data_IF_722863963590
#
_entry.id   IF_722863963590
#
_cell.length_a   1.000
_cell.length_b   1.000
_cell.length_c   1.000
_cell.angle_alpha   90.00
_cell.angle_beta   90.00
_cell.angle_gamma   90.00
#
_symmetry.space_group_name_H-M   'P 1'
#
loop_
_entity.id
_entity.type
_entity.pdbx_description
1 polymer ?
#
# COMPACT_ATOMS: atom_id res chain seq x y z
N UNK A 1 -16.19 -10.43 -16.95
CA UNK A 1 -15.56 -9.87 -16.04
C UNK A 1 -13.94 -10.59 -16.11
N UNK A 2 -13.49 -11.90 -16.26
CA UNK A 2 -12.31 -11.73 -16.01
C UNK A 2 -11.45 -11.60 -17.41
N UNK A 3 -10.34 -11.93 -17.45
CA UNK A 3 -9.47 -11.83 -18.10
C UNK A 3 -7.81 -12.79 -18.29
N UNK A 4 -7.64 -14.20 -18.63
CA UNK A 4 -7.14 -15.11 -18.36
C UNK A 4 -6.19 -15.14 -19.29
N UNK A 5 -4.99 -14.80 -19.06
CA UNK A 5 -3.89 -14.69 -20.36
C UNK A 5 -2.85 -16.39 -20.39
N UNK A 6 -3.05 -16.42 -21.35
CA UNK A 6 -1.93 -18.13 -21.34
C UNK A 6 -1.12 -17.62 -22.16
N UNK A 7 -0.90 -16.64 -22.82
CA UNK A 7 0.54 -16.37 -23.50
C UNK A 7 2.21 -16.00 -22.29
N UNK A 8 2.03 -16.65 -20.96
CA UNK A 8 3.00 -16.54 -20.04
C UNK A 8 3.84 -17.72 -20.06
N UNK A 9 4.13 -18.06 -21.77
CA UNK A 9 5.35 -18.84 -21.55
C UNK A 9 6.42 -19.02 -20.78
N UNK A 10 6.84 -20.26 -20.46
CA UNK A 10 8.16 -20.33 -19.45
C UNK A 10 9.78 -19.61 -19.88
N UNK A 11 9.71 -19.46 -18.93
CA UNK A 11 11.40 -18.99 -19.37
C UNK A 11 12.40 -19.89 -20.28
N UNK A 12 13.22 -19.69 -21.01
CA UNK A 12 13.35 -18.08 -21.19
C UNK A 12 12.69 -17.86 -22.20
N UNK A 13 11.59 -18.45 -22.68
CA UNK A 13 11.30 -18.16 -24.03
C UNK A 13 9.64 -16.95 -23.61
N UNK A 14 9.48 -16.23 -22.25
CA UNK A 14 8.81 -15.55 -22.20
C UNK A 14 8.81 -13.86 -23.09
N UNK A 15 7.52 -13.77 -23.88
CA UNK A 15 6.83 -12.60 -24.40
C UNK A 15 6.68 -11.59 -23.63
N UNK A 16 6.80 -10.18 -24.01
CA UNK A 16 6.23 -9.47 -23.23
C UNK A 16 5.02 -9.36 -23.40
N UNK A 17 4.13 -8.58 -22.17
CA UNK A 17 3.12 -8.63 -21.98
C UNK A 17 2.49 -8.10 -22.84
N UNK A 18 1.23 -8.11 -24.08
CA UNK A 18 0.56 -7.16 -24.48
C UNK A 18 -0.51 -5.98 -23.56
N UNK A 19 -0.33 -5.46 -22.55
CA UNK A 19 -0.69 -4.35 -22.35
C UNK A 19 0.01 -3.33 -22.19
N UNK A 20 -1.02 -1.99 -22.62
CA UNK A 20 -0.41 -0.92 -22.42
C UNK A 20 -0.90 0.35 -21.15
N UNK A 21 -2.67 -0.33 -21.39
CA UNK A 21 -3.03 0.11 -20.59
C UNK A 21 -3.98 -0.21 -19.30
N UNK A 22 -4.13 -0.01 -18.44
CA UNK A 22 -4.70 -0.90 -17.13
C UNK A 22 -6.26 -1.76 -17.23
N UNK A 23 -6.59 -1.09 -18.37
CA UNK A 23 -8.29 -1.88 -18.98
C UNK A 23 -7.77 -2.64 -19.95
N UNK A 24 -6.85 -2.77 -20.90
CA UNK A 24 -6.83 -3.70 -21.81
C UNK A 24 -6.98 -5.34 -21.71
N UNK A 25 -7.88 -6.16 -22.68
CA UNK A 25 -7.60 -7.18 -22.40
C UNK A 25 -7.07 -7.96 -23.53
N UNK A 26 -6.56 -9.15 -23.05
CA UNK A 26 -5.51 -9.78 -23.80
C UNK A 26 -5.39 -11.48 -23.52
N UNK A 27 -6.60 -11.60 -23.13
CA UNK A 27 -7.09 -12.95 -23.05
C UNK A 27 -8.28 -13.33 -22.73
N UNK A 28 -8.69 -14.60 -22.52
CA UNK A 28 -10.00 -14.96 -22.44
C UNK A 28 -10.68 -15.35 -20.70
N UNK A 29 -11.81 -14.87 -20.78
CA UNK A 29 -12.92 -14.90 -19.80
C UNK A 29 -12.82 -16.18 -18.92
N UNK A 30 -12.22 -16.93 -19.05
CA UNK A 30 -12.62 -18.31 -18.75
C UNK A 30 -11.32 -19.10 -18.72
N UNK A 31 -11.31 -20.08 -17.66
CA UNK A 31 -10.07 -21.09 -17.60
C UNK A 31 -10.08 -22.48 -18.55
N UNK A 32 -9.16 -22.97 -19.12
CA UNK A 32 -8.81 -23.94 -20.00
C UNK A 32 -8.72 -25.01 -18.66
N UNK A 33 -9.63 -26.15 -18.85
CA UNK A 33 -9.25 -27.54 -17.98
C UNK A 33 -9.56 -28.75 -19.47
N UNK A 34 -8.52 -29.76 -18.72
CA UNK A 34 -8.67 -30.52 -19.60
C UNK A 34 -9.87 -31.74 -19.28
N UNK A 35 -10.81 -31.70 -19.44
CA UNK A 35 -11.97 -32.49 -18.83
C UNK A 35 -11.82 -34.04 -18.39
N UNK A 36 -10.47 -34.32 -18.97
CA UNK A 36 -9.96 -35.94 -18.71
C UNK A 36 -9.35 -35.49 -17.24
N UNK A 37 -9.37 -34.27 -16.28
CA UNK A 37 -9.01 -34.62 -15.44
C UNK A 37 -9.77 -34.32 -13.99
N UNK A 38 -10.75 -33.78 -14.91
CA UNK A 38 -12.30 -33.52 -14.02
C UNK A 38 -12.78 -34.63 -13.01
N UNK A 39 -12.59 -34.74 -11.83
CA UNK A 39 -12.89 -36.02 -11.49
C UNK A 39 -14.17 -36.04 -10.76
N UNK A 40 -14.65 -35.00 -10.59
CA UNK A 40 -15.59 -34.55 -9.94
C UNK A 40 -16.54 -33.12 -10.45
N UNK A 41 -17.57 -32.51 -10.01
CA UNK A 41 -18.15 -30.97 -9.89
C UNK A 41 -19.26 -31.18 -8.70
N UNK A 42 -18.54 -30.72 -7.94
CA UNK A 42 -19.41 -30.38 -6.56
C UNK A 42 -20.36 -29.03 -6.56
N UNK A 43 -21.57 -28.86 -6.47
CA UNK A 43 -22.40 -27.99 -6.66
C UNK A 43 -22.33 -27.48 -5.05
N UNK A 44 -22.31 -26.22 -5.21
CA UNK A 44 -22.70 -25.30 -3.81
C UNK A 44 -23.08 -24.20 -3.26
N UNK A 45 -23.58 -24.05 -2.70
CA UNK A 45 -24.38 -22.25 -1.85
C UNK A 45 -23.86 -21.95 -0.85
N UNK A 46 -23.00 -21.35 -1.15
CA UNK A 46 -22.23 -21.14 -0.31
C UNK A 46 -21.68 -19.39 0.25
N UNK A 47 -21.68 -18.52 0.74
CA UNK A 47 -21.06 -17.25 0.52
C UNK A 47 -19.47 -16.90 0.82
N UNK A 48 -19.10 -16.40 0.11
CA UNK A 48 -17.64 -15.87 0.75
C UNK A 48 -17.63 -15.31 2.07
N UNK A 49 -16.74 -15.74 3.06
CA UNK A 49 -16.81 -14.53 4.15
C UNK A 49 -16.23 -13.29 3.82
N UNK A 50 -16.69 -12.62 4.38
CA UNK A 50 -16.91 -10.73 4.38
C UNK A 50 -16.32 -10.46 5.81
N UNK A 51 -15.48 -9.63 5.35
CA UNK A 51 -14.97 -8.52 6.18
C UNK A 51 -16.28 -7.45 6.58
N UNK A 52 -16.48 -6.98 7.75
CA UNK A 52 -17.39 -5.65 7.92
C UNK A 52 -16.37 -4.24 7.05
N UNK A 53 -16.81 -3.78 6.90
CA UNK A 53 -16.40 -2.20 6.41
C UNK A 53 -16.02 -1.10 8.03
N UNK A 54 -15.42 -0.95 7.88
CA UNK A 54 -14.88 -0.15 9.35
C UNK A 54 -14.75 1.65 8.62
N UNK A 55 -15.46 2.39 9.11
CA UNK A 55 -15.63 3.96 8.69
C UNK A 55 -14.44 4.40 8.76
N UNK A 56 -13.84 5.23 8.38
CA UNK A 56 -12.63 6.39 8.42
C UNK A 56 -12.68 6.68 10.07
N UNK A 57 -11.33 6.78 10.98
CA UNK A 57 -11.32 7.61 11.66
C UNK A 57 -10.84 8.68 11.23
N UNK A 58 -10.63 9.86 12.19
CA UNK A 58 -9.63 10.67 12.23
C UNK A 58 -8.51 10.95 12.08
N UNK A 59 -7.70 9.92 12.34
CA UNK A 59 -6.64 10.07 12.45
C UNK A 59 -6.40 9.68 10.46
N UNK A 60 -6.88 8.54 10.34
CA UNK A 60 -6.77 7.77 8.68
C UNK A 60 -7.41 9.22 7.85
N UNK A 61 -8.04 9.91 8.28
CA UNK A 61 -8.53 11.32 7.38
C UNK A 61 -7.46 12.23 7.48
N UNK A 62 -7.10 12.41 8.52
CA UNK A 62 -5.88 13.00 8.54
C UNK A 62 -4.82 12.59 7.33
N UNK A 63 -4.19 11.52 7.58
CA UNK A 63 -3.54 10.53 6.49
C UNK A 63 -3.91 10.57 5.08
N UNK A 64 -4.83 10.80 4.71
CA UNK A 64 -5.95 10.85 3.38
C UNK A 64 -5.50 12.07 3.09
N UNK A 65 -5.78 13.50 3.86
CA UNK A 65 -5.62 15.02 3.31
C UNK A 65 -4.16 15.07 3.05
N UNK A 66 -3.73 14.21 3.73
CA UNK A 66 -1.99 14.87 3.69
C UNK A 66 -1.31 14.32 2.17
N UNK A 67 -2.33 12.81 1.66
CA UNK A 67 -1.59 12.62 0.70
C UNK A 67 -2.43 13.31 -0.09
N UNK A 68 -3.43 13.55 -0.19
CA UNK A 68 -4.29 14.20 -1.88
C UNK A 68 -4.13 15.80 -1.48
N UNK A 69 -3.18 16.72 -0.46
CA UNK A 69 -2.83 17.66 -0.91
C UNK A 69 -0.86 17.38 -0.99
N UNK A 70 -0.50 16.35 -1.46
CA UNK A 70 0.49 15.86 -2.01
C UNK A 70 0.50 15.95 -3.12
N UNK A 71 -0.62 15.25 -3.95
CA UNK A 71 -0.67 14.55 -5.42
C UNK A 71 -1.41 15.98 -5.61
N UNK A 72 -2.12 16.53 -5.32
CA UNK A 72 -2.20 17.80 -6.18
C UNK A 72 -0.89 18.91 -6.26
N UNK A 73 -0.28 19.05 -5.23
CA UNK A 73 0.85 19.84 -5.24
C UNK A 73 1.86 19.27 -6.77
N UNK A 74 2.08 17.99 -6.19
CA UNK A 74 2.65 17.15 -7.55
C UNK A 74 2.12 17.45 -9.20
N UNK A 75 0.61 17.25 -9.16
CA UNK A 75 0.04 17.89 -10.08
C UNK A 75 0.16 19.12 -10.79
N UNK A 76 -0.07 20.19 -9.61
CA UNK A 76 0.43 21.47 -9.86
C UNK A 76 1.64 21.96 -10.47
N UNK A 77 2.64 20.95 -10.01
CA UNK A 77 4.29 21.10 -10.36
C UNK A 77 4.65 20.63 -11.24
N UNK A 78 3.98 19.66 -12.47
CA UNK A 78 3.50 19.13 -13.58
C UNK A 78 4.59 17.67 -13.53
N UNK A 79 4.23 17.55 -12.13
CA UNK A 79 5.03 15.46 -12.01
C UNK A 79 3.94 14.73 -12.15
N UNK A 80 2.59 14.74 -11.74
CA UNK A 80 1.70 14.21 -12.14
C UNK A 80 0.52 14.92 -13.45
N UNK A 81 -0.20 14.28 -13.71
CA UNK A 81 -0.82 14.78 -14.84
C UNK A 81 -2.50 14.82 -14.18
N UNK A 82 -3.14 15.72 -14.76
CA UNK A 82 -4.48 15.89 -13.47
C UNK A 82 -5.05 14.69 -12.96
N UNK A 83 -5.38 13.83 -14.23
CA UNK A 83 -5.88 12.15 -14.17
C UNK A 83 -5.24 11.47 -13.68
N UNK A 84 -3.88 11.74 -12.62
CA UNK A 84 -3.17 10.85 -11.84
C UNK A 84 -2.30 10.04 -12.91
N UNK A 85 -1.68 8.72 -12.35
CA UNK A 85 -1.30 7.84 -12.77
C UNK A 85 -2.18 6.42 -12.08
N UNK A 86 -3.01 5.17 -12.84
CA UNK A 86 -3.01 4.28 -12.40
C UNK A 86 -2.78 3.91 -10.82
N UNK A 87 -3.90 3.90 -10.02
CA UNK A 87 -3.92 3.61 -8.46
C UNK A 87 -3.37 2.26 -8.11
N UNK A 88 -3.26 2.18 -7.06
CA UNK A 88 -3.17 0.59 -6.60
C UNK A 88 -3.50 1.49 -4.95
N UNK A 89 -4.39 0.81 -4.09
CA UNK A 89 -4.16 0.72 -3.00
C UNK A 89 -4.36 -0.72 -2.05
N UNK A 90 -3.93 -0.79 -1.30
CA UNK A 90 -4.13 -1.53 -0.23
C UNK A 90 -5.22 -1.39 0.45
N UNK A 91 -5.63 -2.60 1.75
CA UNK A 91 -6.71 -3.11 2.02
C UNK A 91 -6.69 -2.54 3.26
N UNK A 92 -7.83 -1.68 4.40
CA UNK A 92 -8.03 -1.58 5.36
C UNK A 92 -8.57 -0.15 5.84
N UNK A 93 -8.69 0.15 6.75
CA UNK A 93 -8.82 1.69 7.71
C UNK A 93 -8.75 2.85 6.79
N UNK A 94 -7.12 2.68 6.40
CA UNK A 94 -6.36 4.14 5.82
C UNK A 94 -6.44 4.22 4.78
N UNK A 95 -6.79 2.81 4.11
CA UNK A 95 -6.72 2.82 2.76
C UNK A 95 -8.21 3.11 2.16
N UNK A 96 -9.20 3.01 3.02
CA UNK A 96 -10.55 3.39 2.88
C UNK A 96 -10.63 4.97 2.44
N UNK A 97 -9.72 5.78 3.80
CA UNK A 97 -9.91 6.63 4.11
C UNK A 97 -9.27 7.54 2.12
N UNK A 98 -8.35 7.50 1.93
CA UNK A 98 -7.46 7.76 0.80
C UNK A 98 -8.54 7.37 -0.01
N UNK A 99 -9.00 6.31 -0.21
CA UNK A 99 -9.73 6.13 -1.64
C UNK A 99 -11.23 7.01 -1.44
N UNK A 100 -12.02 7.22 0.05
CA UNK A 100 -13.14 8.94 0.22
C UNK A 100 -12.76 9.59 -0.26
N UNK A 101 -11.75 10.08 -0.03
CA UNK A 101 -10.43 11.22 -0.06
C UNK A 101 -10.63 11.46 -1.48
N UNK A 102 -9.73 10.81 -2.29
CA UNK A 102 -9.97 10.87 -3.54
C UNK A 102 -11.23 10.97 -4.37
N UNK A 103 -12.36 10.39 -4.32
CA UNK A 103 -13.68 10.62 -4.64
C UNK A 103 -13.88 11.79 -4.32
N UNK A 104 -13.63 12.13 -3.50
CA UNK A 104 -13.94 14.25 -3.40
C UNK A 104 -13.19 14.98 -3.47
N UNK A 105 -12.10 14.24 -4.14
CA UNK A 105 -10.97 15.18 -4.11
C UNK A 105 -11.14 16.13 -5.61
N UNK A 106 -10.32 16.29 -5.98
CA UNK A 106 -9.86 17.66 -7.73
C UNK A 106 -10.05 16.38 -8.54
N UNK A 107 -9.58 15.41 -8.50
CA UNK A 107 -9.53 14.77 -9.58
C UNK A 107 -9.97 14.02 -10.44
N UNK A 108 -10.00 13.43 -12.26
CA UNK A 108 -11.52 12.78 -12.17
C UNK A 108 -10.73 11.47 -13.52
N UNK A 109 -11.66 11.11 -13.77
CA UNK A 109 -10.60 9.62 -14.62
C UNK A 109 -10.00 9.06 -14.30
N UNK A 110 -10.02 8.60 -12.89
CA UNK A 110 -9.07 7.70 -12.44
C UNK A 110 -9.58 6.57 -13.00
N UNK A 111 -8.26 5.80 -12.40
CA UNK A 111 -7.90 4.58 -13.49
C UNK A 111 -7.06 3.58 -12.11
N UNK A 112 -7.51 1.90 -11.63
CA UNK A 112 -7.05 1.30 -10.59
C UNK A 112 -6.42 0.53 -11.37
N UNK A 113 -5.06 0.18 -11.14
CA UNK A 113 -4.47 -1.42 -11.18
C UNK A 113 -4.03 -1.72 -10.25
N UNK A 114 -4.85 -2.80 -9.10
CA UNK A 114 -4.42 -3.14 -7.83
C UNK A 114 -4.37 -4.33 -7.42
N UNK A 115 -4.58 -5.02 -6.81
CA UNK A 115 -4.18 -6.24 -6.18
C UNK A 115 -5.99 -6.73 -5.95
N UNK A 116 -6.52 -5.77 -5.37
CA UNK A 116 -7.59 -6.37 -4.63
C UNK A 116 -8.69 -4.78 -4.63
N UNK A 117 -9.73 -5.53 -4.84
CA UNK A 117 -11.15 -4.45 -5.01
C UNK A 117 -12.09 -4.12 -4.05
N UNK A 118 -11.80 -2.57 -3.45
CA UNK A 118 -12.46 -2.42 -1.93
C UNK A 118 -13.90 -1.71 -2.30
N UNK A 119 -14.71 -1.57 -1.22
CA UNK A 119 -16.03 -0.97 -1.13
C UNK A 119 -15.41 0.48 -1.69
N UNK A 120 -14.73 1.27 -0.90
CA UNK A 120 -14.25 2.94 -1.75
C UNK A 120 -14.41 2.77 -3.06
N UNK A 121 -12.96 1.44 -3.81
CA UNK A 121 -13.25 1.64 -5.57
C UNK A 121 -14.61 1.38 -6.42
N UNK A 122 -15.90 0.70 -5.56
CA UNK A 122 -16.87 0.75 -6.00
C UNK A 122 -17.79 2.07 -6.04
N UNK A 123 -17.79 2.89 -4.63
CA UNK A 123 -18.21 4.12 -4.58
C UNK A 123 -18.03 4.79 -5.58
N UNK A 124 -16.07 5.00 -5.74
CA UNK A 124 -15.54 5.34 -6.98
C UNK A 124 -16.08 5.61 -8.28
N UNK A 125 -16.72 4.16 -8.79
CA UNK A 125 -17.40 3.76 -10.04
C UNK A 125 -18.23 4.19 -10.23
N UNK A 126 -18.88 4.24 -9.00
CA UNK A 126 -20.32 4.81 -9.21
C UNK A 126 -20.54 6.67 -9.14
N UNK A 127 -19.63 6.96 -8.66
CA UNK A 127 -19.63 8.57 -8.50
C UNK A 127 -19.00 9.19 -9.55
N UNK A 128 -18.52 8.17 -10.79
CA UNK A 128 -17.76 8.54 -12.16
C UNK A 128 -16.16 9.15 -11.65
N UNK A 129 -15.92 9.15 -10.23
CA UNK A 129 -14.19 9.46 -10.28
C UNK A 129 -13.51 8.78 -10.43
N UNK A 130 -13.69 7.09 -10.70
CA UNK A 130 -13.22 5.80 -11.05
C UNK A 130 -13.39 5.39 -12.47
N UNK A 131 -13.10 5.41 -13.72
CA UNK A 131 -13.48 4.86 -14.83
C UNK A 131 -13.48 3.37 -14.83
N UNK A 132 -11.87 2.98 -15.01
CA UNK A 132 -12.33 1.70 -14.55
C UNK A 132 -11.30 1.19 -13.60
N UNK A 133 -11.08 -0.25 -13.15
CA UNK A 133 -10.55 -1.15 -11.98
C UNK A 133 -10.25 -2.49 -13.06
N UNK A 134 -8.87 -2.68 -12.88
CA UNK A 134 -8.27 -3.87 -12.82
C UNK A 134 -7.81 -4.17 -11.57
N UNK A 135 -8.07 -5.78 -11.48
CA UNK A 135 -7.94 -6.38 -9.28
C UNK A 135 -7.49 -7.80 -10.36
N UNK A 136 -7.09 -8.50 -8.93
CA UNK A 136 -7.42 -10.00 -9.12
C UNK A 136 -8.55 -10.33 -8.16
N UNK A 137 -8.89 -9.55 -7.30
CA UNK A 137 -10.46 -10.26 -6.02
C UNK A 137 -11.11 -9.05 -5.71
N UNK A 138 -11.66 -9.17 -5.26
CA UNK A 138 -13.34 -8.12 -4.42
C UNK A 138 -12.76 -8.36 -3.48
N UNK A 139 -12.38 -7.72 -2.24
CA UNK A 139 -12.39 -7.34 -1.12
C UNK A 139 -13.64 -6.55 0.01
N UNK A 140 -14.79 -6.91 -0.85
CA UNK A 140 -15.97 -5.97 -0.32
C UNK A 140 -16.69 -6.40 1.18
N UNK A 141 -17.52 -5.55 1.58
CA UNK A 141 -17.91 -5.49 2.86
C UNK A 141 -19.67 -6.33 2.49
N UNK A 142 -20.27 -7.09 3.33
CA UNK A 142 -21.50 -7.44 2.96
C UNK A 142 -22.67 -7.07 2.73
N UNK A 143 -22.87 -5.42 2.81
CA UNK A 143 -23.46 -4.12 1.48
C UNK A 143 -23.16 -3.81 0.64
N UNK A 144 -21.13 -3.78 0.47
CA UNK A 144 -20.87 -3.66 -0.69
C UNK A 144 -21.05 -4.68 -1.71
N UNK A 145 -21.05 -5.90 -1.01
CA UNK A 145 -21.32 -7.17 -2.23
C UNK A 145 -22.82 -7.72 -2.44
N UNK A 146 -23.19 -7.47 -1.83
CA UNK A 146 -24.98 -6.89 -2.04
C UNK A 146 -25.31 -5.97 -3.42
N UNK A 147 -24.96 -4.70 -3.10
CA UNK A 147 -25.08 -4.14 -4.37
C UNK A 147 -24.18 -3.97 -5.42
N UNK A 148 -23.01 -4.86 -5.35
CA UNK A 148 -22.23 -5.36 -6.59
C UNK A 148 -22.95 -6.34 -6.97
N UNK A 149 -23.31 -7.31 -6.49
CA UNK A 149 -24.51 -8.71 -7.46
C UNK A 149 -25.65 -8.07 -7.84
N UNK A 150 -26.15 -7.00 -7.28
CA UNK A 150 -27.63 -6.37 -7.59
C UNK A 150 -27.27 -5.26 -8.80
N UNK A 151 -26.27 -4.71 -8.75
CA UNK A 151 -25.84 -4.38 -10.36
C UNK A 151 -24.33 -4.57 -11.43
N UNK A 152 -24.64 -5.96 -11.10
CA UNK A 152 -23.51 -6.47 -12.03
C UNK A 152 -23.07 -6.22 -13.42
N UNK A 153 -24.19 -5.93 -14.26
CA UNK A 153 -24.27 -5.69 -15.32
C UNK A 153 -23.34 -3.81 -15.74
N UNK A 154 -23.79 -3.40 -14.58
CA UNK A 154 -23.01 -1.76 -14.37
C UNK A 154 -21.32 -2.36 -14.46
N UNK A 155 -21.31 -2.91 -13.28
CA UNK A 155 -19.64 -3.31 -13.00
C UNK A 155 -18.94 -4.04 -13.57
N UNK A 156 -19.65 -5.36 -14.26
CA UNK A 156 -18.49 -6.00 -15.20
C UNK A 156 -18.26 -5.32 -16.80
N UNK A 157 -18.67 -3.62 -16.80
CA UNK A 157 -17.69 -3.23 -18.24
C UNK A 157 -16.85 -2.42 -17.57
N UNK A 158 -16.54 -2.56 -16.40
CA UNK A 158 -15.43 -1.26 -15.75
C UNK A 158 -14.67 -1.79 -14.60
N UNK A 159 -14.62 -2.93 -14.42
CA UNK A 159 -14.23 -4.10 -13.30
C UNK A 159 -13.57 -5.12 -14.03
N UNK A 160 -12.19 -5.64 -14.24
CA UNK A 160 -11.44 -6.64 -14.96
C UNK A 160 -10.87 -7.26 -13.91
N UNK A 161 -11.33 -8.49 -13.83
CA UNK A 161 -10.37 -9.79 -12.88
C UNK A 161 -9.38 -10.34 -13.71
N UNK A 162 -8.16 -10.08 -13.11
CA UNK A 162 -6.89 -11.04 -13.71
C UNK A 162 -6.24 -12.06 -12.91
N UNK A 163 -5.86 -12.96 -13.50
CA UNK A 163 -4.64 -13.28 -12.44
C UNK A 163 -3.65 -13.20 -11.79
N UNK A 164 -3.35 -12.97 -10.59
CA UNK A 164 -2.31 -12.27 -9.62
C UNK A 164 -1.00 -12.04 -10.42
N UNK A 165 -0.60 -13.25 -11.27
CA UNK A 165 1.00 -12.96 -11.97
C UNK A 165 0.70 -12.06 -13.27
N UNK A 166 -0.64 -11.41 -13.13
CA UNK A 166 -1.07 -10.16 -14.73
C UNK A 166 -0.84 -8.85 -13.71
N UNK A 167 -1.97 -9.22 -12.51
CA UNK A 167 -2.06 -7.58 -11.51
C UNK A 167 -1.06 -7.41 -11.03
N UNK A 168 -0.03 -8.14 -10.30
CA UNK A 168 0.91 -8.04 -9.70
C UNK A 168 2.02 -7.69 -10.65
N UNK A 169 2.53 -7.81 -11.63
CA UNK A 169 3.70 -8.00 -12.71
C UNK A 169 4.35 -6.84 -12.63
N UNK A 170 5.63 -7.15 -12.11
CA UNK A 170 6.15 -6.75 -12.32
C UNK A 170 6.58 -5.00 -13.42
N UNK A 171 6.80 -5.84 -14.34
CA UNK A 171 6.79 -5.07 -15.74
C UNK A 171 5.47 -3.88 -16.26
N UNK A 172 4.39 -4.83 -15.82
CA UNK A 172 2.99 -3.93 -16.40
C UNK A 172 3.24 -2.54 -14.98
N UNK A 173 3.19 -3.21 -14.13
CA UNK A 173 3.11 -1.85 -12.70
C UNK A 173 4.46 -0.65 -12.92
N UNK A 174 5.63 -1.62 -13.56
CA UNK A 174 6.37 0.17 -14.15
C UNK A 174 6.24 0.80 -15.39
N UNK A 175 5.71 -0.27 -16.76
CA UNK A 175 5.45 0.54 -17.49
C UNK A 175 4.15 0.90 -17.52
N UNK A 176 3.28 1.24 -16.86
CA UNK A 176 2.06 1.69 -16.68
C UNK A 176 2.39 2.86 -15.77
N UNK A 177 3.50 3.00 -14.61
CA UNK A 177 3.99 4.39 -13.90
C UNK A 177 2.97 4.32 -12.72
N UNK A 178 2.40 3.17 -11.93
CA UNK A 178 1.53 3.31 -10.76
C UNK A 178 1.62 4.24 -10.17
N UNK A 179 1.05 4.26 -9.01
CA UNK A 179 1.07 5.32 -7.59
C UNK A 179 0.57 4.14 -7.12
N UNK A 180 1.29 3.69 -5.81
CA UNK A 180 1.34 2.50 -5.00
C UNK A 180 1.00 2.83 -3.59
N UNK A 181 0.21 2.78 -2.54
CA UNK A 181 -0.75 3.21 -1.49
C UNK A 181 -0.28 2.18 -0.53
N UNK A 182 0.24 1.73 0.29
CA UNK A 182 0.28 0.44 1.03
C UNK A 182 0.90 1.31 2.87
N UNK A 183 -0.20 -0.18 3.14
CA UNK A 183 0.05 0.06 5.15
C UNK A 183 0.97 -0.02 5.46
N UNK A 184 1.76 -0.37 6.97
CA UNK A 184 2.72 -0.50 7.44
C UNK A 184 2.68 -0.96 8.71
N UNK A 185 3.40 -1.83 9.40
CA UNK A 185 3.37 -2.55 11.07
C UNK A 185 4.33 -1.33 11.56
N UNK A 186 5.20 -0.82 11.06
CA UNK A 186 6.52 0.36 11.21
C UNK A 186 7.35 0.65 10.05
N UNK A 187 7.91 1.56 10.20
CA UNK A 187 8.93 2.53 9.75
C UNK A 187 9.88 2.54 10.53
N UNK A 188 11.22 3.04 10.08
CA UNK A 188 12.35 3.50 10.72
C UNK A 188 13.22 4.76 10.27
N UNK A 189 13.47 5.12 11.23
CA UNK A 189 13.70 6.93 10.64
C UNK A 189 14.68 7.35 9.34
N UNK A 190 15.13 6.08 8.75
CA UNK A 190 16.00 5.65 7.76
C UNK A 190 14.92 5.49 6.53
N UNK A 191 13.52 5.12 6.67
CA UNK A 191 12.21 5.26 5.75
C UNK A 191 12.59 3.24 5.46
N UNK A 192 13.39 2.72 5.68
CA UNK A 192 12.95 0.97 5.65
C UNK A 192 11.56 1.30 6.12
N UNK A 193 11.04 0.02 6.18
CA UNK A 193 9.60 -0.48 6.24
C UNK A 193 9.16 -1.87 6.45
N UNK A 194 8.60 -2.08 7.81
CA UNK A 194 7.91 -3.37 8.37
C UNK A 194 6.71 -3.45 7.87
N UNK A 195 6.10 -4.17 7.18
CA UNK A 195 4.95 -4.70 6.92
C UNK A 195 4.39 -6.35 7.38
N UNK A 196 4.87 -7.03 8.25
CA UNK A 196 4.63 -8.33 7.69
C UNK A 196 5.07 -9.14 9.75
N UNK A 197 6.04 -8.22 10.29
CA UNK A 197 6.14 -9.34 11.91
C UNK A 197 6.15 -7.77 13.27
N UNK A 198 5.38 -7.96 13.58
CA UNK A 198 4.97 -7.39 15.18
C UNK A 198 6.80 -7.64 15.83
N UNK A 199 7.15 -6.67 16.46
CA UNK A 199 8.80 -6.76 17.00
C UNK A 199 9.32 -8.15 16.36
N UNK A 200 9.20 -8.03 15.15
CA UNK A 200 9.90 -9.07 14.52
C UNK A 200 10.35 -10.80 14.00
N UNK A 201 9.11 -10.94 15.13
CA UNK A 201 8.72 -12.25 15.19
C UNK A 201 7.25 -12.83 14.63
N UNK A 202 6.37 -11.83 14.96
CA UNK A 202 4.89 -12.43 15.35
C UNK A 202 4.20 -12.23 13.42
N UNK A 203 4.22 -12.69 13.12
CA UNK A 203 3.35 -12.57 11.77
C UNK A 203 2.06 -11.63 12.02
N UNK A 204 1.54 -10.81 11.04
CA UNK A 204 0.85 -10.21 10.97
C UNK A 204 -0.25 -10.48 10.08
N UNK A 205 -0.19 -10.48 8.94
CA UNK A 205 -0.57 -11.05 7.75
C UNK A 205 0.56 -11.80 6.84
N UNK A 206 0.77 -11.07 5.78
CA UNK A 206 2.00 -11.62 5.21
C UNK A 206 2.12 -10.38 4.15
N UNK A 207 3.69 -10.47 3.07
CA UNK A 207 4.21 -9.39 2.44
C UNK A 207 2.88 -8.99 1.54
N UNK A 208 2.12 -9.68 0.68
CA UNK A 208 1.54 -9.90 -0.26
C UNK A 208 2.01 -9.17 -1.31
N UNK A 209 1.08 -8.60 -1.86
CA UNK A 209 2.04 -7.31 -3.27
C UNK A 209 2.86 -6.31 -3.28
N UNK A 210 2.70 -6.09 -1.74
CA UNK A 210 3.61 -4.72 -1.56
C UNK A 210 4.90 -4.69 -2.03
N UNK A 211 5.30 -5.56 -2.46
CA UNK A 211 6.67 -5.71 -2.41
C UNK A 211 6.69 -5.26 -4.19
N UNK A 212 5.81 -6.25 -4.87
CA UNK A 212 5.58 -6.17 -6.48
C UNK A 212 4.92 -5.22 -7.15
N UNK A 213 4.56 -3.98 -5.44
CA UNK A 213 3.81 -2.59 -6.40
C UNK A 213 5.24 -1.39 -5.66
N UNK A 214 5.47 -1.19 -4.73
CA UNK A 214 6.62 -0.46 -3.85
C UNK A 214 8.04 -0.49 -4.86
N UNK A 215 8.03 -1.62 -4.93
CA UNK A 215 9.38 -1.70 -5.97
C UNK A 215 9.46 -1.02 -7.67
N UNK A 216 8.53 -1.11 -8.11
CA UNK A 216 8.03 -1.00 -9.24
C UNK A 216 6.50 -0.06 -9.64
N UNK A 217 6.49 0.70 -8.84
CA UNK A 217 5.62 2.19 -9.11
C UNK A 217 6.25 3.34 -9.49
N UNK A 218 5.72 4.24 -10.41
CA UNK A 218 6.21 5.63 -9.99
C UNK A 218 6.83 6.45 -8.85
N UNK A 219 5.27 5.66 -8.30
CA UNK A 219 5.72 6.54 -6.81
C UNK A 219 5.08 5.58 -5.59
N UNK A 220 5.94 5.43 -4.85
CA UNK A 220 5.77 4.12 -3.79
C UNK A 220 5.55 4.92 -2.46
N UNK A 221 3.98 4.95 -1.89
CA UNK A 221 3.56 6.15 -0.72
C UNK A 221 3.58 4.29 0.34
N UNK A 222 3.82 4.92 1.55
CA UNK A 222 3.60 4.25 2.94
C UNK A 222 2.56 5.18 3.80
N UNK A 223 1.94 4.24 4.28
CA UNK A 223 0.94 4.80 5.09
C UNK A 223 0.67 4.53 6.45
N UNK A 224 1.01 4.89 7.86
CA UNK A 224 0.35 4.57 9.31
C UNK A 224 -0.23 5.57 10.02
N UNK A 225 -0.89 5.12 11.21
CA UNK A 225 -0.60 6.18 12.23
C UNK A 225 0.51 6.27 12.74
N UNK A 226 1.14 7.50 13.35
CA UNK A 226 2.03 7.61 14.15
C UNK A 226 2.05 6.72 15.50
N UNK A 227 1.30 6.20 15.88
CA UNK A 227 1.16 5.41 17.27
C UNK A 227 0.50 4.11 16.97
N UNK A 228 0.81 3.07 17.56
CA UNK A 228 -0.52 1.94 17.95
C UNK A 228 -0.67 1.73 19.79
N UNK A 229 -1.53 1.35 19.63
CA UNK A 229 -2.26 0.43 20.99
C UNK A 229 -1.81 1.67 22.15
N UNK A 230 -2.84 2.33 21.44
CA UNK A 230 -3.14 3.68 22.63
C UNK A 230 -1.88 4.68 23.08
N UNK A 231 -1.29 4.76 21.68
CA UNK A 231 -0.24 5.57 22.32
C UNK A 231 1.46 4.76 22.71
N UNK A 232 1.04 3.40 23.16
CA UNK A 232 2.10 2.79 24.07
C UNK A 232 3.06 2.48 22.34
N UNK A 233 2.86 2.06 21.59
CA UNK A 233 3.95 1.94 20.50
C UNK A 233 3.88 3.12 19.43
N UNK A 234 5.29 3.62 19.23
CA UNK A 234 5.57 4.55 18.00
C UNK A 234 5.61 3.53 16.62
N UNK A 235 4.57 3.82 15.52
CA UNK A 235 5.34 3.16 14.20
C UNK A 235 6.21 4.09 13.28
N UNK A 236 6.70 4.88 14.12
CA UNK A 236 8.13 5.49 14.00
C UNK A 236 9.26 5.01 14.82
N UNK A 237 10.31 3.52 14.52
CA UNK A 237 11.06 3.37 15.39
C UNK A 237 12.14 3.60 14.83
N UNK A 238 13.80 3.95 15.69
CA UNK A 238 15.34 3.59 15.66
C UNK A 238 15.78 3.00 14.62
N UNK A 239 15.13 1.80 14.59
CA UNK A 239 15.80 0.65 13.07
C UNK A 239 14.30 -0.27 13.43
N UNK A 240 13.86 -0.73 12.53
CA UNK A 240 12.60 -1.56 11.82
C UNK A 240 13.01 -3.13 12.41
N UNK A 241 11.90 -3.56 13.50
CA UNK A 241 12.16 -5.18 13.81
C UNK A 241 12.70 -5.78 12.51
N UNK A 242 11.66 -5.86 11.01
CA UNK A 242 12.26 -6.42 10.03
C UNK A 242 11.72 -5.77 9.38
N UNK A 243 12.52 -6.03 7.87
CA UNK A 243 12.45 -5.66 6.62
C UNK A 243 11.87 -5.88 5.79
N UNK A 244 10.70 -5.89 5.58
CA UNK A 244 9.78 -6.26 4.10
C UNK A 244 10.35 -4.84 2.84
N UNK A 245 10.81 -4.03 3.03
CA UNK A 245 10.64 -2.88 2.02
C UNK A 245 12.24 -1.78 2.72
N UNK A 246 13.10 -1.95 1.84
CA UNK A 246 14.15 -0.74 1.78
C UNK A 246 14.27 0.16 1.76
N UNK A 247 14.94 1.24 2.16
CA UNK A 247 14.95 2.58 1.87
C UNK A 247 14.63 3.06 0.36
N UNK A 248 15.50 1.70 -0.43
CA UNK A 248 15.03 2.30 -1.75
C UNK A 248 14.10 1.81 -2.69
N UNK A 249 12.82 1.09 -1.62
CA UNK A 249 11.31 0.51 -2.16
C UNK A 249 10.34 2.06 -1.56
N UNK A 250 11.01 3.03 -0.93
CA UNK A 250 9.89 4.06 -0.03
C UNK A 250 10.52 5.04 -0.30
N UNK A 251 9.55 6.07 -1.13
CA UNK A 251 9.83 7.56 -1.49
C UNK A 251 9.03 8.38 -0.48
N UNK A 252 8.08 7.74 -0.26
CA UNK A 252 6.96 8.85 0.49
C UNK A 252 6.13 8.04 2.15
N UNK A 253 6.53 8.63 3.52
CA UNK A 253 5.82 8.00 4.62
C UNK A 253 4.96 9.17 4.79
N UNK A 254 3.65 8.58 4.92
CA UNK A 254 2.78 9.44 5.66
C UNK A 254 2.27 8.81 7.12
N UNK A 255 2.41 9.88 7.72
CA UNK A 255 1.03 9.55 9.05
C UNK A 255 0.50 11.20 9.36
N UNK A 256 -0.65 10.89 10.58
CA UNK A 256 -1.35 11.87 10.94
C UNK A 256 -0.71 13.34 10.91
N UNK A 257 0.51 13.03 11.17
CA UNK A 257 1.56 13.77 11.86
C UNK A 257 1.78 14.90 10.21
N UNK A 258 1.56 14.38 9.52
CA UNK A 258 2.33 14.98 8.17
C UNK A 258 3.08 14.07 7.34
N UNK A 259 3.43 14.36 5.66
CA UNK A 259 3.87 13.82 5.09
C UNK A 259 5.36 13.87 5.16
N UNK A 260 6.63 12.77 4.60
CA UNK A 260 7.74 13.14 3.89
C UNK A 260 7.88 12.64 3.07
N UNK A 261 8.12 13.51 2.09
CA UNK A 261 9.06 13.59 0.82
C UNK A 261 10.55 12.99 0.79
N UNK A 262 10.49 11.58 0.39
CA UNK A 262 12.10 11.17 0.58
C UNK A 262 12.78 11.16 -0.88
N UNK A 263 12.48 11.56 -1.72
CA UNK A 263 12.96 10.99 -3.11
C UNK A 263 14.55 12.53 -3.22
N UNK A 264 15.49 11.47 -3.67
CA UNK A 264 16.32 12.19 -3.56
C UNK A 264 17.50 12.64 -2.33
N UNK A 265 16.99 11.99 -1.25
CA UNK A 265 17.45 12.33 0.12
C UNK A 265 18.41 10.94 0.45
N UNK A 266 19.51 11.70 1.28
CA UNK A 266 20.55 10.78 1.73
C UNK A 266 19.70 10.00 3.39
N UNK A 267 20.86 8.98 3.95
CA UNK A 267 19.75 8.55 5.02
C UNK A 267 19.74 9.45 5.99
N UNK A 268 20.97 9.95 6.46
CA UNK A 268 20.16 11.02 7.60
C UNK A 268 19.41 12.34 6.99
N UNK A 269 19.09 12.90 6.05
CA UNK A 269 18.48 13.60 5.59
C UNK A 269 17.06 13.43 5.81
N UNK A 270 16.87 12.15 5.64
CA UNK A 270 15.47 11.41 5.38
C UNK A 270 15.22 11.08 7.08
N UNK A 271 16.23 11.06 7.62
CA UNK A 271 16.02 10.53 9.09
C UNK A 271 15.75 11.66 9.54
N UNK A 272 15.99 12.90 9.27
CA UNK A 272 15.63 14.46 9.83
C UNK A 272 14.22 14.45 9.45
N UNK A 273 14.03 14.45 7.82
CA UNK A 273 13.01 14.93 7.63
C UNK A 273 11.56 13.68 8.43
N UNK A 274 11.65 12.23 8.19
CA UNK A 274 10.93 11.64 9.24
C UNK A 274 10.53 11.87 10.17
N UNK A 275 11.70 12.53 11.22
CA UNK A 275 11.40 12.79 12.26
C UNK A 275 10.41 14.08 12.26
N UNK A 276 10.47 14.70 12.07
CA UNK A 276 10.22 16.16 11.74
C UNK A 276 8.36 16.17 11.01
N UNK A 277 8.37 15.43 10.61
CA UNK A 277 6.90 15.49 9.54
C UNK A 277 6.37 14.40 10.12
N UNK A 278 6.60 12.98 10.68
CA UNK A 278 5.90 11.70 10.55
C UNK A 278 5.94 11.31 12.85
N UNK A 279 6.79 11.28 13.19
CA UNK A 279 7.03 11.05 14.46
C UNK A 279 5.49 11.33 15.00
N UNK A 280 5.19 10.98 16.16
CA UNK A 280 4.35 11.70 16.93
C UNK A 280 5.12 12.30 18.02
N UNK A 281 4.58 13.42 18.56
CA UNK A 281 5.03 14.43 19.70
C UNK A 281 5.51 13.58 20.62
N UNK A 282 4.83 12.67 21.19
CA UNK A 282 5.42 11.99 22.45
C UNK A 282 6.79 11.26 21.87
N UNK A 283 7.25 10.84 21.14
CA UNK A 283 8.45 10.35 20.26
C UNK A 283 9.12 10.68 19.92
N UNK A 284 9.15 12.43 19.68
CA UNK A 284 9.98 13.03 18.43
C UNK A 284 10.92 13.63 19.58
N UNK A 285 10.97 14.05 21.06
CA UNK A 285 12.50 14.14 21.35
C UNK A 285 13.31 12.80 21.71
N UNK A 286 12.80 11.60 22.00
CA UNK A 286 13.68 10.51 22.17
C UNK A 286 14.12 9.65 20.34
N UNK A 287 13.57 10.04 19.75
CA UNK A 287 13.82 9.87 18.20
C UNK A 287 15.24 11.09 17.77
N UNK A 288 14.89 11.63 18.07
CA UNK A 288 16.28 13.35 17.71
C UNK A 288 17.35 13.01 18.90
N UNK A 289 17.16 12.60 19.95
CA UNK A 289 18.14 12.30 20.65
C UNK A 289 19.08 10.81 20.47
N UNK A 290 18.09 9.64 19.98
CA UNK A 290 18.72 8.33 18.95
C UNK A 290 19.66 8.99 18.09
N UNK A 291 19.14 9.68 16.88
CA UNK A 291 19.76 10.19 16.34
C UNK A 291 21.28 11.25 16.27
N UNK A 292 21.13 12.26 16.97
CA UNK A 292 21.91 13.11 17.52
C UNK A 292 23.43 12.15 18.18
N UNK A 293 22.84 11.06 19.43
CA UNK A 293 23.89 10.57 19.90
C UNK A 293 24.45 8.97 18.85
N UNK A 294 23.84 8.73 17.71
CA UNK A 294 24.18 8.14 16.65
C UNK A 294 25.11 8.39 15.61
N UNK A 295 24.50 9.94 15.39
CA UNK A 295 25.67 10.67 14.88
C UNK A 295 26.83 11.22 15.19
N UNK A 296 26.90 11.44 16.77
CA UNK A 296 28.16 11.75 16.98
C UNK A 296 28.87 10.01 17.20
N UNK A 297 28.33 9.27 17.84
CA UNK A 297 29.28 8.02 18.48
C UNK A 297 29.13 7.00 17.18
N UNK A 298 28.55 6.84 16.46
CA UNK A 298 28.44 5.56 15.45
C UNK A 298 29.79 5.08 14.67
N UNK A 299 30.37 4.36 14.28
CA UNK A 299 31.93 4.46 13.23
C UNK A 299 31.48 4.69 12.08
N UNK A 300 30.57 4.14 11.52
CA UNK A 300 29.78 4.86 10.34
C UNK A 300 28.82 5.74 10.19
N UNK A 301 28.81 7.06 9.45
CA UNK A 301 28.17 8.34 9.16
C UNK A 301 27.17 8.53 8.20
N UNK A 302 27.23 7.50 7.24
CA UNK A 302 26.19 7.56 6.27
C UNK A 302 24.88 7.04 6.70
N UNK A 303 24.75 5.99 7.63
CA UNK A 303 23.45 5.92 8.24
C UNK A 303 24.20 5.24 9.43
N UNK A 304 24.17 6.10 10.76
CA UNK A 304 24.23 5.95 11.56
C UNK A 304 23.56 5.02 12.55
N UNK A 305 24.02 4.21 13.38
CA UNK A 305 22.95 3.89 14.34
C UNK A 305 24.24 3.32 15.87
N UNK A 306 23.36 2.92 16.63
CA UNK A 306 24.19 2.97 18.05
C UNK A 306 23.17 1.24 18.50
N UNK A 307 23.91 -0.13 17.83
CA UNK A 307 23.75 -0.80 17.80
C UNK A 307 22.92 -2.09 19.04
N UNK A 308 23.54 -1.30 19.99
CA UNK A 308 23.10 -2.03 21.93
C UNK A 308 21.94 -1.12 22.29
N UNK A 309 21.58 -0.17 21.03
CA UNK A 309 20.19 0.64 21.69
C UNK A 309 19.31 0.64 20.17
N UNK A 310 19.70 0.14 19.31
CA UNK A 310 18.59 0.22 17.84
C UNK A 310 17.40 -0.39 18.41
N UNK A 311 17.03 -1.28 18.71
CA UNK A 311 15.98 -2.14 19.73
C UNK A 311 15.71 -2.17 21.09
N UNK A 312 16.29 -0.58 21.41
CA UNK A 312 15.52 -0.87 22.61
C UNK A 312 13.95 0.04 22.98
N UNK A 313 13.25 0.24 21.91
CA UNK A 313 12.40 0.65 22.29
C UNK A 313 10.94 -1.15 22.08
N UNK A 314 11.72 -1.64 21.01
CA UNK A 314 10.67 -3.04 20.90
C UNK A 314 10.88 -3.70 22.22
N UNK A 315 12.37 -3.94 22.74
CA UNK A 315 12.40 -4.90 24.05
C UNK A 315 12.13 -4.05 25.34
N UNK A 316 11.31 -2.80 25.25
CA UNK A 316 10.94 -1.87 26.04
C UNK A 316 9.14 -2.45 26.25
N UNK A 317 8.85 -2.33 25.22
CA UNK A 317 7.65 -2.85 24.74
C UNK A 317 7.31 -4.22 25.38
N UNK A 318 8.22 -5.11 24.66
CA UNK A 318 8.00 -6.71 25.51
C UNK A 318 8.24 -6.60 26.98
N UNK A 319 8.62 -5.71 27.70
CA UNK A 319 9.12 -6.30 28.93
C UNK A 319 8.15 -5.07 29.80
N UNK A 320 7.73 -3.97 29.42
CA UNK A 320 6.71 -3.05 30.15
C UNK A 320 5.29 -2.87 29.73
N UNK A 321 5.14 -3.02 28.41
CA UNK A 321 4.06 -2.70 27.65
C UNK A 321 3.90 -1.40 26.93
N UNK A 322 4.79 -0.52 26.88
CA UNK A 322 5.25 0.35 26.81
C UNK A 322 6.87 1.13 25.64
N UNK A 323 6.60 1.37 24.95
CA UNK A 323 8.23 1.83 24.32
C UNK A 323 8.49 3.13 25.06
N UNK A 324 7.49 4.07 25.42
CA UNK A 324 7.93 5.10 26.74
C UNK A 324 8.50 4.61 27.82
N UNK A 325 9.64 5.83 27.74
CA UNK A 325 10.39 5.31 28.84
C UNK A 325 9.59 5.29 30.38
#
# INVERSE_FOLDING_TARGET
MHDIYYGAAVPPKRKPIPMEHPFDRIGEPYLHCDMSKVIAVVPTAQRDRLAAFTAPDEGSMRIAENIIDFLQHEVKVGRLPPELLPLQSGVGNIANAVLAGLNNGPFDHLNAYTEVLQDGMLDMLESGKLDTASTTSLALSPAAMERFLANIDYYRQRIMLRPQEISNHPELIRRMGLISMNALIEADMYGNVNSTHVMGSSIMNGIGGSGDFARNAYLSIFMTPSTAKDGKISCIVPMVSHVDHTEHDVQVIVTEQGLADLRGLAPVQRARLIIEKCVHPDYKVAMSEYLERALRDAPGKHTPHLLDQAYAWHQRYLKTGSMQA
#
